data_IF_780851920333
#
_entry.id   IF_780851920333
#
_cell.length_a   1.000
_cell.length_b   1.000
_cell.length_c   1.000
_cell.angle_alpha   90.00
_cell.angle_beta   90.00
_cell.angle_gamma   90.00
#
_symmetry.space_group_name_H-M   'P 1'
#
loop_
_entity.id
_entity.type
_entity.pdbx_description
1 polymer ?
#
# COMPACT_ATOMS: atom_id res chain seq x y z
N UNK A 1 -22.59 -10.73 19.98
CA UNK A 1 -21.67 -9.31 20.45
C UNK A 1 -20.20 -9.47 21.47
N UNK A 2 -20.54 -10.46 22.24
CA UNK A 2 -19.13 -10.87 22.88
C UNK A 2 -18.10 -10.81 22.43
N UNK A 3 -17.98 -11.52 21.27
CA UNK A 3 -16.56 -12.07 20.72
C UNK A 3 -16.07 -10.77 20.10
N UNK A 4 -16.60 -9.44 20.05
CA UNK A 4 -16.15 -8.26 19.77
C UNK A 4 -15.55 -7.70 20.51
N UNK A 5 -16.48 -7.79 21.83
CA UNK A 5 -16.10 -6.89 23.24
C UNK A 5 -14.68 -7.39 23.44
N UNK A 6 -14.10 -8.20 23.53
CA UNK A 6 -12.83 -8.38 23.78
C UNK A 6 -11.65 -7.88 22.19
N UNK A 7 -12.36 -7.20 21.70
CA UNK A 7 -11.50 -6.24 20.65
C UNK A 7 -12.17 -4.73 20.64
N UNK A 8 -12.63 -4.53 21.87
CA UNK A 8 -13.01 -3.20 21.93
C UNK A 8 -12.05 -2.26 22.92
N UNK A 9 -11.07 -3.03 23.43
CA UNK A 9 -10.49 -2.25 23.51
C UNK A 9 -8.80 -1.89 23.25
N UNK A 10 -9.46 -0.21 22.40
CA UNK A 10 -8.18 0.50 22.34
C UNK A 10 -6.82 0.17 22.38
N UNK A 11 -6.91 0.20 23.53
CA UNK A 11 -5.58 0.20 24.51
C UNK A 11 -4.65 -1.07 24.11
N UNK A 12 -6.07 -1.91 24.29
CA UNK A 12 -4.51 -3.53 24.09
C UNK A 12 -3.72 -3.33 22.81
N UNK A 13 -4.57 -2.79 21.39
CA UNK A 13 -4.00 -2.65 19.94
C UNK A 13 -4.33 -3.83 19.37
N UNK A 14 -5.32 -4.48 19.72
CA UNK A 14 -5.47 -5.70 19.10
C UNK A 14 -6.70 -6.20 17.56
N UNK A 15 -7.76 -4.66 17.61
CA UNK A 15 -8.55 -4.81 16.70
C UNK A 15 -7.55 -4.08 15.54
N UNK A 16 -7.33 -4.60 14.09
CA UNK A 16 -7.13 -4.04 13.34
C UNK A 16 -8.12 -3.07 12.20
N UNK A 17 -8.74 -3.15 12.77
CA UNK A 17 -10.12 -2.63 12.33
C UNK A 17 -11.22 -1.15 12.74
N UNK A 18 -10.28 -1.07 13.77
CA UNK A 18 -10.92 0.16 14.90
C UNK A 18 -10.22 0.94 14.20
N UNK A 19 -11.14 2.66 13.83
CA UNK A 19 -10.69 3.70 13.37
C UNK A 19 -10.27 4.41 14.35
N UNK A 20 -8.89 5.08 14.55
CA UNK A 20 -9.16 6.16 16.19
C UNK A 20 -8.93 7.59 15.58
N UNK A 21 -10.14 8.15 15.79
CA UNK A 21 -10.49 9.61 16.22
C UNK A 21 -9.65 10.02 16.77
N UNK A 22 -8.70 11.42 16.54
CA UNK A 22 -9.22 12.54 16.45
C UNK A 22 -8.79 13.55 15.88
N UNK A 23 -9.42 14.08 15.14
CA UNK A 23 -9.05 16.39 15.00
C UNK A 23 -9.65 16.62 15.89
N UNK A 24 -8.48 17.43 16.86
CA UNK A 24 -9.01 18.37 17.76
C UNK A 24 -10.41 19.71 17.12
N UNK A 25 -11.06 19.93 17.65
CA UNK A 25 -12.06 21.11 17.36
C UNK A 25 -11.17 22.64 16.79
N UNK A 26 -10.15 22.97 17.32
CA UNK A 26 -9.33 23.88 16.84
C UNK A 26 -8.51 23.31 15.13
N UNK A 27 -8.25 22.03 14.96
CA UNK A 27 -7.73 21.43 13.74
C UNK A 27 -8.80 21.56 12.65
N UNK A 28 -9.88 21.12 13.20
CA UNK A 28 -11.20 21.26 12.26
C UNK A 28 -11.47 22.70 11.52
N UNK A 29 -11.36 23.37 12.62
CA UNK A 29 -11.61 24.93 12.16
C UNK A 29 -10.61 25.38 11.35
N UNK A 30 -8.78 25.44 11.59
CA UNK A 30 -8.13 25.41 10.86
C UNK A 30 -8.11 24.91 9.31
N UNK A 31 -8.84 23.71 9.10
CA UNK A 31 -8.65 23.17 8.26
C UNK A 31 -9.78 23.33 7.15
N UNK A 32 -11.16 24.06 7.96
CA UNK A 32 -12.05 24.37 7.02
C UNK A 32 -11.27 25.43 6.45
N UNK A 33 -10.54 27.04 6.73
CA UNK A 33 -10.34 27.54 6.13
C UNK A 33 -9.03 27.12 4.84
N UNK A 34 -8.06 26.03 5.52
CA UNK A 34 -7.21 25.88 4.83
C UNK A 34 -7.35 25.35 3.77
N UNK A 35 -8.27 24.34 3.57
CA UNK A 35 -8.66 23.29 3.18
C UNK A 35 -9.10 23.21 1.14
N UNK A 36 -9.75 24.35 1.14
CA UNK A 36 -10.09 24.93 -0.29
C UNK A 36 -8.62 25.15 -1.32
N UNK A 37 -8.02 25.66 -0.10
CA UNK A 37 -5.90 26.79 -0.70
C UNK A 37 -5.61 24.80 -1.29
N UNK A 38 -5.81 24.23 -0.03
CA UNK A 38 -4.80 22.64 -0.27
C UNK A 38 -5.57 21.90 -1.73
N UNK A 39 -6.41 22.18 -1.75
CA UNK A 39 -7.42 21.58 -3.05
C UNK A 39 -7.08 22.26 -4.23
N UNK A 40 -6.52 23.80 -4.63
CA UNK A 40 -5.91 24.04 -5.45
C UNK A 40 -4.32 23.84 -5.98
N UNK A 41 -4.02 23.51 -4.54
CA UNK A 41 -2.82 23.32 -5.16
C UNK A 41 -2.75 21.60 -5.28
N UNK A 42 -3.43 20.93 -4.83
CA UNK A 42 -3.29 19.38 -4.84
C UNK A 42 -4.11 19.42 -6.10
N UNK A 43 -4.52 20.21 -7.06
CA UNK A 43 -5.27 20.10 -8.34
C UNK A 43 -4.20 20.57 -9.33
N UNK A 44 -3.20 21.35 -9.25
CA UNK A 44 -1.65 21.57 -9.83
C UNK A 44 -0.76 20.92 -10.14
N UNK A 45 -0.64 20.19 -8.67
CA UNK A 45 0.54 19.05 -8.66
C UNK A 45 -0.06 17.88 -9.58
N UNK A 46 -1.63 17.81 -9.08
CA UNK A 46 -2.15 16.65 -9.62
C UNK A 46 -1.93 16.55 -11.42
N UNK A 47 -2.44 17.79 -12.28
CA UNK A 47 -2.13 18.00 -13.25
C UNK A 47 -0.38 18.08 -13.72
N UNK A 48 0.30 18.47 -12.85
CA UNK A 48 2.00 18.47 -13.31
C UNK A 48 2.04 17.01 -13.56
N UNK A 49 1.92 16.23 -12.42
CA UNK A 49 2.13 14.90 -12.22
C UNK A 49 2.12 14.14 -13.25
N UNK A 50 0.73 14.60 -13.88
CA UNK A 50 -0.08 13.71 -15.34
C UNK A 50 0.75 13.93 -16.35
N UNK A 51 1.31 15.09 -16.50
CA UNK A 51 2.69 15.56 -17.64
C UNK A 51 3.72 14.64 -17.09
N UNK A 52 3.96 14.68 -16.04
CA UNK A 52 5.36 14.06 -16.02
C UNK A 52 5.71 12.56 -15.85
N UNK A 53 4.34 12.10 -16.03
CA UNK A 53 4.10 10.42 -15.60
C UNK A 53 3.95 10.25 -17.43
N UNK A 54 3.11 10.89 -18.37
CA UNK A 54 2.91 11.06 -19.75
C UNK A 54 4.13 10.97 -20.09
N UNK A 55 5.61 11.50 -19.73
CA UNK A 55 6.59 11.63 -20.66
C UNK A 55 7.46 10.58 -20.37
N UNK A 56 7.65 10.29 -18.78
CA UNK A 56 8.32 8.79 -18.19
C UNK A 56 7.84 7.45 -18.46
N UNK A 57 6.44 7.84 -18.61
CA UNK A 57 5.48 6.67 -20.08
C UNK A 57 6.37 6.54 -21.28
N UNK A 58 6.59 8.01 -22.10
CA UNK A 58 6.95 7.66 -23.45
C UNK A 58 8.01 7.84 -22.84
N UNK A 59 9.34 7.77 -22.19
CA UNK A 59 10.30 7.60 -22.61
C UNK A 59 11.01 5.77 -22.05
N UNK A 60 9.71 5.32 -21.24
CA UNK A 60 9.74 3.97 -21.16
C UNK A 60 9.85 2.92 -22.23
N UNK A 61 8.49 3.60 -23.08
CA UNK A 61 8.34 2.80 -24.05
C UNK A 61 9.02 3.02 -25.04
N UNK A 62 9.94 4.12 -25.36
CA UNK A 62 11.03 4.34 -26.13
C UNK A 62 12.49 3.19 -26.31
N UNK A 63 12.55 2.53 -26.94
CA UNK A 63 13.84 1.60 -26.28
C UNK A 63 14.84 2.54 -26.35
N UNK A 64 16.22 2.27 -25.31
CA UNK A 64 17.26 3.48 -25.32
C UNK A 64 17.31 4.16 -24.39
N UNK A 65 15.83 5.58 -24.51
CA UNK A 65 15.69 6.16 -23.86
C UNK A 65 15.15 6.21 -22.00
N UNK A 66 15.51 4.90 -21.57
CA UNK A 66 14.75 4.51 -20.08
C UNK A 66 15.62 5.28 -19.06
N UNK A 67 17.35 5.82 -19.54
CA UNK A 67 18.28 6.11 -18.70
C UNK A 67 17.75 7.76 -18.14
N UNK A 68 17.21 8.16 -19.35
CA UNK A 68 17.26 9.57 -18.54
C UNK A 68 15.79 9.74 -18.29
N UNK A 69 14.90 8.80 -18.25
CA UNK A 69 13.84 8.90 -17.00
C UNK A 69 14.09 8.80 -15.91
N UNK A 70 15.20 7.69 -15.53
CA UNK A 70 15.47 7.14 -14.21
C UNK A 70 16.36 8.45 -13.84
N UNK A 71 16.89 9.22 -14.18
CA UNK A 71 17.72 9.87 -13.81
C UNK A 71 17.15 11.54 -13.69
N UNK A 72 16.61 12.12 -14.66
CA UNK A 72 15.81 13.84 -14.30
C UNK A 72 14.59 13.72 -13.93
N UNK A 73 13.51 12.65 -15.10
CA UNK A 73 12.18 12.41 -14.82
C UNK A 73 11.98 12.20 -12.86
N UNK A 74 12.68 10.67 -13.04
CA UNK A 74 12.21 10.19 -11.61
C UNK A 74 12.62 11.08 -10.07
N UNK A 75 13.41 12.66 -10.20
CA UNK A 75 13.80 12.50 -9.56
C UNK A 75 12.64 13.59 -9.34
N UNK A 76 12.07 14.46 -10.55
CA UNK A 76 11.35 15.52 -10.56
C UNK A 76 9.76 15.06 -9.95
N UNK A 77 9.27 13.52 -10.38
CA UNK A 77 8.53 12.88 -9.73
C UNK A 77 8.56 12.76 -9.19
N UNK A 78 9.12 12.27 -8.15
CA UNK A 78 9.58 12.65 -6.56
C UNK A 78 9.15 13.56 -5.72
N UNK A 79 9.98 14.56 -6.34
CA UNK A 79 9.46 15.60 -5.51
C UNK A 79 7.89 17.11 -5.86
N UNK A 80 7.48 16.04 -7.01
CA UNK A 80 6.11 16.75 -7.12
C UNK A 80 5.05 15.97 -6.56
N UNK A 81 5.09 14.15 -6.14
CA UNK A 81 4.47 13.28 -4.73
C UNK A 81 4.64 13.62 -3.23
N UNK A 82 5.73 14.55 -3.28
CA UNK A 82 6.45 15.04 -2.03
C UNK A 82 5.39 16.42 -1.85
N UNK A 83 5.38 17.13 -2.71
CA UNK A 83 4.83 18.08 -2.77
C UNK A 83 3.28 18.48 -2.50
N UNK A 84 2.60 17.33 -3.77
CA UNK A 84 0.98 16.69 -3.23
C UNK A 84 0.81 16.33 -2.17
N UNK A 85 1.85 14.91 -1.56
CA UNK A 85 1.32 14.68 0.00
C UNK A 85 1.09 15.77 1.30
N UNK A 86 2.38 16.44 1.11
CA UNK A 86 2.75 17.46 1.73
C UNK A 86 1.09 18.91 1.78
N UNK A 87 0.80 18.59 0.43
CA UNK A 87 0.08 19.37 0.20
C UNK A 87 -1.39 19.58 0.50
N UNK A 88 -1.67 18.00 0.52
CA UNK A 88 -2.87 17.16 0.37
C UNK A 88 -3.22 17.11 2.52
N UNK A 89 -1.89 16.67 2.93
CA UNK A 89 -2.42 16.17 4.57
C UNK A 89 -1.11 16.38 5.50
N UNK A 90 -0.72 17.49 5.06
CA UNK A 90 0.80 17.22 5.47
C UNK A 90 2.01 16.11 6.07
N UNK A 91 1.70 15.43 4.63
CA UNK A 91 2.29 13.97 4.69
C UNK A 91 3.86 14.02 4.36
N UNK A 92 4.70 13.92 5.61
CA UNK A 92 6.19 13.69 5.57
C UNK A 92 6.50 12.34 4.88
N UNK A 93 6.86 12.30 3.72
CA UNK A 93 7.61 10.68 3.59
C UNK A 93 9.12 10.39 4.45
N UNK A 94 9.51 9.50 5.49
CA UNK A 94 10.79 9.43 5.85
C UNK A 94 11.13 8.13 5.35
N UNK A 95 12.31 7.97 5.39
CA UNK A 95 12.48 6.28 5.06
C UNK A 95 13.10 6.35 6.62
N UNK A 96 12.91 5.09 6.93
CA UNK A 96 13.23 4.49 8.39
C UNK A 96 14.58 4.02 8.06
N UNK A 97 15.53 4.29 9.34
CA UNK A 97 16.57 3.17 9.17
C UNK A 97 16.41 1.85 9.32
N UNK A 98 17.04 1.35 8.40
CA UNK A 98 17.14 -0.19 7.98
C UNK A 98 19.15 -0.64 7.79
N UNK A 99 19.04 -1.47 8.55
CA UNK A 99 20.79 -1.84 8.24
C UNK A 99 20.76 -2.39 7.61
N UNK A 100 20.41 -2.62 6.01
CA UNK A 100 20.89 -2.70 4.76
C UNK A 100 19.44 -2.15 3.86
N UNK A 101 19.51 -1.17 3.43
CA UNK A 101 18.94 -0.27 2.59
C UNK A 101 19.43 -1.19 0.85
N UNK A 102 17.83 -1.85 0.70
CA UNK A 102 17.94 -2.83 -0.38
C UNK A 102 17.18 -2.12 -1.50
N UNK A 103 17.54 -1.25 -2.21
CA UNK A 103 16.50 -0.42 -3.27
C UNK A 103 16.13 -1.54 -4.57
N UNK A 104 14.96 -1.77 -4.28
CA UNK A 104 14.50 -2.75 -5.10
C UNK A 104 15.12 -2.65 -6.93
N UNK A 105 15.12 -4.13 -7.14
CA UNK A 105 15.34 -3.95 -8.96
C UNK A 105 14.71 -4.27 -9.67
N UNK A 106 15.06 -4.56 -10.86
CA UNK A 106 13.98 -5.14 -12.15
C UNK A 106 13.90 -6.68 -11.58
N UNK A 107 12.97 -7.23 -11.48
CA UNK A 107 12.48 -8.66 -11.40
C UNK A 107 12.51 -8.74 -9.83
N UNK A 108 12.36 -7.70 -9.08
CA UNK A 108 12.55 -8.23 -7.51
C UNK A 108 10.98 -7.98 -7.28
N UNK A 109 10.11 -8.52 -6.37
CA UNK A 109 9.35 -8.91 -6.03
C UNK A 109 8.74 -8.03 -4.56
N UNK A 110 8.56 -6.89 -4.40
CA UNK A 110 8.26 -5.46 -3.09
C UNK A 110 6.86 -5.90 -2.51
N UNK A 111 6.66 -7.28 -1.43
CA UNK A 111 5.94 -7.12 -1.00
C UNK A 111 5.17 -6.13 0.39
N UNK A 112 4.11 -5.31 -0.15
CA UNK A 112 3.88 -4.04 0.44
C UNK A 112 2.49 -4.57 2.00
N UNK A 113 2.79 -4.07 3.18
CA UNK A 113 1.87 -4.00 3.77
C UNK A 113 0.82 -2.91 3.40
N UNK A 114 -0.45 -2.62 3.36
CA UNK A 114 -1.64 -2.12 2.97
C UNK A 114 -2.24 -1.52 3.97
N UNK A 115 -1.97 0.03 4.64
CA UNK A 115 -2.54 1.07 5.61
C UNK A 115 -3.24 1.84 4.68
N UNK A 116 -3.28 2.56 4.18
CA UNK A 116 -3.61 4.38 2.99
C UNK A 116 -3.68 3.85 1.60
N UNK A 117 -4.72 4.36 1.04
CA UNK A 117 -4.90 4.77 -0.05
C UNK A 117 -3.59 5.25 -0.79
N UNK A 118 -2.84 6.34 0.04
CA UNK A 118 -1.26 6.63 -0.33
C UNK A 118 -0.18 5.67 -0.10
N UNK A 119 -0.17 4.88 -0.42
CA UNK A 119 1.20 3.57 0.58
C UNK A 119 1.60 3.67 -0.94
N UNK A 120 0.72 3.21 -2.20
CA UNK A 120 2.01 3.35 -3.07
C UNK A 120 2.60 4.49 -3.53
N UNK A 121 1.92 6.15 -3.29
CA UNK A 121 2.63 7.35 -3.56
C UNK A 121 4.13 7.11 -2.33
N UNK A 122 3.91 6.83 -0.97
CA UNK A 122 4.78 6.49 -0.23
C UNK A 122 5.92 5.45 -0.25
N UNK A 123 5.43 4.46 -1.06
CA UNK A 123 6.21 3.79 -1.55
C UNK A 123 7.39 3.79 -2.72
N UNK A 124 6.79 4.47 -3.78
CA UNK A 124 7.47 5.16 -4.87
C UNK A 124 8.49 6.04 -3.88
N UNK A 125 8.44 6.86 -3.59
CA UNK A 125 8.86 8.19 -3.08
C UNK A 125 10.42 7.47 -2.22
N UNK A 126 9.86 6.62 -1.16
CA UNK A 126 11.02 6.15 -0.40
C UNK A 126 11.69 5.10 -0.89
N UNK A 127 11.35 4.24 -1.68
CA UNK A 127 11.97 3.34 -2.40
C UNK A 127 12.49 3.38 -4.03
N UNK A 128 12.61 4.72 -4.20
CA UNK A 128 12.79 5.65 -5.40
C UNK A 128 12.56 4.55 -6.93
N UNK A 129 11.19 4.33 -6.61
CA UNK A 129 10.73 3.50 -7.87
C UNK A 129 10.17 4.27 -8.85
N UNK A 130 10.32 5.03 -9.83
CA UNK A 130 9.96 5.72 -10.80
C UNK A 130 8.86 5.25 -11.96
N UNK A 131 8.97 3.58 -11.75
CA UNK A 131 8.14 2.93 -12.52
C UNK A 131 8.47 1.41 -12.35
N UNK A 132 7.28 0.92 -11.32
CA UNK A 132 7.28 -0.36 -11.53
C UNK A 132 5.61 -0.75 -11.37
N UNK A 133 5.65 -1.73 -11.24
CA UNK A 133 4.41 -3.00 -11.73
C UNK A 133 3.33 -3.05 -10.08
N UNK A 134 2.33 -2.75 -9.95
CA UNK A 134 1.61 -3.03 -9.13
C UNK A 134 0.42 -3.97 -8.81
N UNK A 135 0.20 -5.22 -7.92
CA UNK A 135 -0.52 -6.19 -8.16
C UNK A 135 -1.20 -6.47 -6.47
N UNK A 136 -2.71 -6.72 -6.83
CA UNK A 136 -3.26 -6.76 -5.53
C UNK A 136 -3.61 -8.21 -5.33
N UNK A 137 -3.62 -8.37 -4.61
CA UNK A 137 -4.68 -9.88 -4.07
C UNK A 137 -5.98 -9.28 -3.88
N UNK A 138 -6.98 -9.91 -4.96
CA UNK A 138 -8.32 -9.64 -5.14
C UNK A 138 -9.14 -11.05 -4.72
N UNK A 139 -8.50 -12.32 -4.82
CA UNK A 139 -9.48 -13.41 -4.58
C UNK A 139 -10.22 -13.57 -5.01
N UNK A 140 -11.48 -13.78 -5.22
CA UNK A 140 -12.90 -13.66 -5.73
C UNK A 140 -13.22 -12.47 -6.52
N UNK A 141 -12.68 -11.67 -5.69
CA UNK A 141 -13.44 -9.85 -6.18
C UNK A 141 -12.79 -9.20 -8.31
N UNK A 142 -11.89 -10.71 -8.50
CA UNK A 142 -11.24 -10.06 -9.55
C UNK A 142 -12.99 -9.92 -10.75
N UNK A 143 -12.74 -8.96 -11.22
CA UNK A 143 -14.06 -8.33 -12.31
C UNK A 143 -13.97 -9.17 -13.40
N UNK A 144 -15.20 -9.63 -13.87
CA UNK A 144 -15.59 -10.89 -14.59
C UNK A 144 -14.89 -10.12 -16.44
N UNK A 145 -13.88 -10.61 -16.79
CA UNK A 145 -13.39 -10.27 -18.05
C UNK A 145 -13.80 -9.32 -18.99
N UNK A 146 -13.96 -7.75 -18.76
CA UNK A 146 -13.95 -6.74 -20.32
C UNK A 146 -12.64 -7.09 -20.20
N UNK A 147 -13.22 -7.45 -21.91
CA UNK A 147 -11.89 -7.53 -23.22
C UNK A 147 -10.48 -6.73 -22.75
N UNK A 148 -9.62 -7.33 -22.56
CA UNK A 148 -8.26 -6.78 -22.81
C UNK A 148 -7.60 -6.69 -21.40
N UNK A 149 -8.09 -7.17 -20.10
CA UNK A 149 -6.94 -6.87 -19.24
C UNK A 149 -6.60 -8.76 -18.89
N UNK A 150 -5.05 -8.76 -19.01
CA UNK A 150 -4.54 -10.01 -18.31
C UNK A 150 -4.24 -10.39 -17.31
N UNK A 151 -5.55 -11.37 -16.51
CA UNK A 151 -5.82 -11.90 -15.27
C UNK A 151 -4.29 -12.73 -15.13
N UNK A 152 -3.91 -13.09 -14.15
CA UNK A 152 -3.40 -13.95 -13.63
C UNK A 152 -3.55 -14.25 -12.04
N UNK A 153 -4.88 -15.42 -12.55
CA UNK A 153 -5.41 -16.30 -11.34
C UNK A 153 -6.07 -14.99 -10.48
N UNK A 154 -5.66 -15.24 -8.88
CA UNK A 154 -6.41 -13.89 -7.91
C UNK A 154 -5.69 -12.60 -7.99
N UNK A 155 -4.96 -12.37 -9.14
CA UNK A 155 -4.45 -11.23 -8.78
C UNK A 155 -5.05 -9.85 -9.83
N UNK A 156 -5.43 -8.67 -9.38
CA UNK A 156 -5.37 -7.54 -9.77
C UNK A 156 -3.95 -7.03 -9.95
N UNK A 157 -3.45 -7.19 -11.34
CA UNK A 157 -2.42 -6.65 -11.75
C UNK A 157 -2.38 -4.97 -12.49
N UNK A 158 -1.86 -3.86 -12.09
CA UNK A 158 -1.57 -2.71 -12.58
C UNK A 158 -0.62 -2.30 -13.24
N UNK A 159 -0.41 -2.25 -14.98
CA UNK A 159 0.78 -1.98 -15.65
C UNK A 159 1.55 -0.86 -15.49
N UNK A 160 2.19 0.14 -15.41
CA UNK A 160 3.03 1.10 -15.58
C UNK A 160 1.92 1.96 -16.82
N UNK A 161 1.52 3.10 -16.01
CA UNK A 161 0.62 4.05 -17.63
C UNK A 161 0.97 5.30 -16.74
N UNK A 162 0.52 6.70 -17.21
CA UNK A 162 0.36 7.72 -16.60
C UNK A 162 -0.60 7.87 -15.92
N UNK A 163 -1.78 7.12 -15.50
CA UNK A 163 -2.38 6.89 -14.81
C UNK A 163 -2.94 5.89 -13.68
N UNK A 164 -1.76 5.30 -13.40
CA UNK A 164 -1.36 4.35 -12.64
C UNK A 164 -1.55 4.23 -11.46
N UNK A 165 -1.04 5.60 -10.97
CA UNK A 165 -1.67 6.07 -9.13
C UNK A 165 -2.86 6.51 -8.81
N UNK A 166 -3.21 7.35 -9.96
CA UNK A 166 -5.06 7.16 -9.84
C UNK A 166 -5.80 5.94 -9.70
N UNK A 167 -5.20 4.95 -10.64
CA UNK A 167 -6.27 3.36 -10.38
C UNK A 167 -6.01 2.57 -9.83
N UNK A 168 -4.57 2.49 -8.68
CA UNK A 168 -3.94 2.32 -7.68
C UNK A 168 -4.63 2.84 -6.67
N UNK A 169 -4.38 4.13 -6.25
CA UNK A 169 -5.00 4.84 -5.51
C UNK A 169 -7.22 4.75 -4.87
N UNK A 170 -7.73 4.55 -6.34
CA UNK A 170 -9.17 4.09 -6.68
C UNK A 170 -9.06 2.80 -6.31
N UNK A 171 -8.52 2.15 -6.91
CA UNK A 171 -8.65 0.40 -6.02
C UNK A 171 -8.80 0.45 -4.87
N UNK A 172 -7.42 0.94 -4.15
CA UNK A 172 -6.87 0.30 -2.82
C UNK A 172 -8.78 1.20 -2.10
N UNK A 173 -9.43 2.36 -2.18
CA UNK A 173 -10.04 3.24 -1.72
C UNK A 173 -11.63 2.53 -1.91
N UNK A 174 -11.57 1.66 -2.74
CA UNK A 174 -12.64 0.49 -2.73
C UNK A 174 -12.67 -0.58 -2.32
N UNK A 175 -11.08 -1.35 -1.85
CA UNK A 175 -11.12 -2.45 -1.24
C UNK A 175 -11.74 -2.41 -0.29
N UNK A 176 -11.94 -1.30 0.77
CA UNK A 176 -12.57 -1.05 1.78
C UNK A 176 -14.26 -1.00 1.56
N UNK A 177 -14.97 -1.47 0.43
CA UNK A 177 -16.00 -1.29 0.30
C UNK A 177 -16.77 -3.10 0.79
N UNK A 178 -17.77 -3.03 1.06
CA UNK A 178 -18.58 -4.53 1.74
C UNK A 178 -18.72 -5.07 0.64
N UNK A 179 -19.30 -4.81 -0.82
CA UNK A 179 -19.02 -5.52 -1.88
C UNK A 179 -17.38 -6.75 -2.51
N UNK A 180 -16.76 -5.35 -2.44
CA UNK A 180 -15.41 -6.02 -2.54
C UNK A 180 -14.71 -7.25 -1.84
N UNK A 181 -15.21 -6.91 -0.43
CA UNK A 181 -14.87 -7.64 0.46
C UNK A 181 -15.41 -9.15 0.70
N UNK A 182 -16.58 -8.74 0.67
CA UNK A 182 -17.79 -10.41 0.11
C UNK A 182 -16.83 -10.82 -1.13
N UNK A 183 -16.96 -10.13 -2.15
CA UNK A 183 -15.86 -11.45 -3.38
C UNK A 183 -14.91 -11.45 -2.62
N UNK A 184 -13.77 -10.92 -2.55
CA UNK A 184 -12.81 -11.02 -2.26
C UNK A 184 -12.84 -12.27 -1.10
N UNK A 185 -13.66 -12.48 0.17
CA UNK A 185 -13.64 -13.86 1.07
C UNK A 185 -14.26 -14.51 0.87
N UNK A 186 -14.97 -14.66 -0.38
CA UNK A 186 -15.73 -15.65 -1.27
C UNK A 186 -14.57 -16.87 -1.97
N UNK A 187 -13.85 -15.98 -2.40
CA UNK A 187 -12.58 -16.94 -3.23
C UNK A 187 -11.35 -17.87 -2.00
N UNK A 188 -11.04 -18.52 -2.67
CA UNK A 188 -10.55 -19.81 -1.59
C UNK A 188 -9.44 -19.44 -0.71
N UNK A 189 -10.15 -19.34 0.72
CA UNK A 189 -9.82 -18.44 1.80
C UNK A 189 -8.20 -18.65 1.98
N UNK A 190 -7.35 -18.24 1.27
CA UNK A 190 -6.05 -18.03 2.09
C UNK A 190 -5.16 -19.24 1.12
N UNK A 191 -5.69 -20.42 1.21
CA UNK A 191 -5.18 -22.02 1.22
C UNK A 191 -4.32 -22.30 0.40
N UNK A 192 -5.12 -21.29 -1.26
CA UNK A 192 -4.36 -21.45 -2.18
C UNK A 192 -2.84 -20.92 -2.64
N UNK A 193 -1.56 -21.22 -2.58
CA UNK A 193 0.07 -20.30 -2.79
C UNK A 193 -0.61 -19.45 -3.93
N UNK A 194 -0.17 -18.36 -3.70
CA UNK A 194 -0.14 -17.00 -4.88
C UNK A 194 1.20 -17.28 -5.80
N UNK A 195 0.62 -17.49 -6.72
CA UNK A 195 2.06 -17.74 -7.53
C UNK A 195 2.39 -16.17 -8.51
N UNK A 196 3.24 -15.79 -8.34
CA UNK A 196 3.44 -14.56 -9.15
C UNK A 196 4.74 -14.78 -9.93
N UNK A 197 5.30 -16.03 -10.50
CA UNK A 197 6.75 -16.37 -10.89
C UNK A 197 6.54 -16.12 -12.40
N UNK A 198 5.04 -15.95 -13.07
CA UNK A 198 5.63 -15.37 -14.35
C UNK A 198 4.83 -13.91 -14.70
N UNK A 199 4.44 -13.56 -13.29
CA UNK A 199 4.34 -11.79 -13.46
C UNK A 199 6.08 -11.34 -13.43
N UNK A 200 6.40 -11.81 -12.47
CA UNK A 200 7.74 -11.82 -11.94
C UNK A 200 8.53 -11.70 -13.19
N UNK A 201 8.94 -12.82 -14.00
CA UNK A 201 9.69 -13.53 -15.04
C UNK A 201 9.15 -12.27 -16.37
N UNK A 202 7.74 -11.78 -16.63
CA UNK A 202 7.71 -10.79 -17.24
C UNK A 202 8.22 -9.57 -17.16
N UNK A 203 8.21 -9.02 -16.28
CA UNK A 203 8.02 -7.32 -15.32
C UNK A 203 9.63 -7.49 -15.48
N UNK A 204 11.06 -8.51 -15.13
CA UNK A 204 12.19 -8.41 -15.19
C UNK A 204 12.46 -7.98 -16.87
N UNK A 205 12.00 -8.88 -17.30
CA UNK A 205 12.20 -8.39 -18.92
C UNK A 205 11.85 -6.91 -19.23
N UNK A 206 10.93 -6.27 -18.47
CA UNK A 206 10.08 -5.04 -18.69
C UNK A 206 11.19 -4.13 -17.77
N UNK A 207 12.48 -4.27 -17.20
CA UNK A 207 13.35 -3.83 -16.36
C UNK A 207 12.43 -2.67 -15.18
N UNK A 208 11.65 -4.01 -14.73
CA UNK A 208 10.61 -3.33 -13.52
C UNK A 208 10.65 -3.91 -11.97
N UNK A 209 10.37 -3.23 -11.44
CA UNK A 209 9.90 -4.24 -9.81
C UNK A 209 8.85 -4.65 -9.98
N UNK A 210 8.10 -5.69 -9.21
CA UNK A 210 6.38 -5.89 -8.91
C UNK A 210 6.56 -5.35 -7.47
N UNK A 211 5.74 -4.50 -7.47
CA UNK A 211 4.97 -4.22 -5.65
C UNK A 211 4.15 -5.01 -5.90
N UNK A 212 3.67 -6.09 -4.29
CA UNK A 212 2.41 -6.49 -4.32
C UNK A 212 2.10 -6.31 -3.00
N UNK A 213 0.88 -6.46 -2.88
CA UNK A 213 0.00 -6.05 -1.78
C UNK A 213 -0.79 -7.02 -1.36
N UNK A 214 -0.46 -8.18 -0.98
CA UNK A 214 -0.87 -9.05 -0.42
C UNK A 214 -1.95 -9.45 0.65
N UNK A 215 -1.96 -8.34 1.31
CA UNK A 215 -3.50 -8.26 2.11
C UNK A 215 -4.31 -7.78 1.61
N UNK A 216 -4.15 -7.44 0.85
CA UNK A 216 -5.42 -7.27 -0.74
C UNK A 216 -6.72 -6.09 -0.38
N UNK A 217 -6.52 -5.90 0.92
CA UNK A 217 -7.37 -4.72 1.67
C UNK A 217 -6.59 -3.42 2.72
N UNK A 218 -6.76 -2.70 3.22
CA UNK A 218 -6.19 -1.64 4.08
C UNK A 218 -6.23 -2.15 5.80
N UNK A 219 -5.53 -2.27 6.54
CA UNK A 219 -5.45 -2.58 7.87
C UNK A 219 -5.08 -0.83 8.44
N UNK A 220 -5.39 -0.90 9.81
CA UNK A 220 -5.29 0.52 10.05
C UNK A 220 -3.96 0.41 11.05
N UNK A 221 -2.70 -0.47 10.31
CA UNK A 221 -1.08 -0.64 10.75
C UNK A 221 -1.19 -0.66 11.96
N UNK A 222 -1.81 -1.57 12.74
CA UNK A 222 -1.52 -2.48 14.22
C UNK A 222 -1.30 -3.86 14.21
N UNK A 223 -1.62 -4.43 12.99
CA UNK A 223 -1.37 -5.89 12.41
C UNK A 223 -1.24 -5.91 11.06
N UNK A 224 -0.94 -7.13 10.38
CA UNK A 224 -0.77 -7.61 9.43
C UNK A 224 -1.94 -8.47 8.88
N UNK A 225 -2.71 -8.43 7.58
CA UNK A 225 -3.77 -9.62 7.49
C UNK A 225 -3.16 -10.57 7.17
N UNK A 226 -3.94 -11.65 7.61
CA UNK A 226 -3.50 -13.31 6.78
C UNK A 226 -3.44 -13.41 5.55
N UNK A 227 -2.51 -13.73 5.06
CA UNK A 227 -2.43 -13.97 3.42
C UNK A 227 -1.98 -15.09 2.61
N UNK A 228 -2.22 -15.12 1.60
CA UNK A 228 -2.03 -16.66 1.33
C UNK A 228 -0.21 -16.92 1.25
N UNK A 229 0.27 -17.97 0.74
CA UNK A 229 1.43 -18.54 0.80
C UNK A 229 1.61 -18.04 -0.18
N UNK A 230 3.11 -17.46 -0.76
CA UNK A 230 3.92 -16.60 -2.36
C UNK A 230 4.61 -18.02 -2.83
N UNK A 231 4.52 -18.04 -4.07
CA UNK A 231 5.58 -18.66 -4.94
C UNK A 231 6.04 -17.56 -5.49
N UNK A 232 7.20 -17.35 -5.68
CA UNK A 232 8.20 -16.16 -6.20
C UNK A 232 9.24 -16.94 -7.35
N UNK A 233 9.65 -16.48 -8.25
CA UNK A 233 10.59 -17.23 -8.70
C UNK A 233 11.90 -17.06 -8.29
N UNK A 234 12.97 -18.15 -8.74
CA UNK A 234 14.14 -18.20 -7.68
C UNK A 234 15.04 -17.39 -8.36
N UNK A 235 15.99 -16.98 -7.18
CA UNK A 235 17.41 -16.35 -7.45
C UNK A 235 17.64 -16.05 -8.67
N UNK A 236 18.14 -14.60 -9.48
CA UNK A 236 18.67 -13.74 -8.64
C UNK A 236 17.65 -12.54 -8.44
N UNK A 237 16.56 -13.29 -8.41
CA UNK A 237 15.49 -12.33 -8.13
C UNK A 237 15.00 -12.06 -6.78
N UNK A 238 14.69 -11.34 -5.98
CA UNK A 238 14.93 -10.73 -4.69
C UNK A 238 13.40 -10.52 -4.46
N UNK A 239 12.66 -11.04 -2.92
CA UNK A 239 12.23 -10.73 -2.54
C UNK A 239 12.21 -9.54 -1.12
N UNK A 240 11.35 -8.61 -0.77
CA UNK A 240 11.80 -7.40 -0.46
C UNK A 240 10.92 -7.17 0.27
N UNK A 241 10.56 -7.35 1.52
CA UNK A 241 9.68 -6.63 2.77
C UNK A 241 9.33 -5.02 2.60
N UNK A 242 8.07 -4.69 2.36
CA UNK A 242 8.20 -3.10 2.26
C UNK A 242 7.06 -2.66 3.85
N UNK A 243 7.32 -2.42 4.69
CA UNK A 243 6.52 -1.78 5.79
C UNK A 243 6.32 -0.48 5.83
N UNK A 244 5.16 0.45 5.35
CA UNK A 244 4.52 1.51 5.47
C UNK A 244 4.51 1.97 7.20
N UNK A 245 4.69 2.79 7.66
CA UNK A 245 3.64 3.00 8.90
C UNK A 245 3.59 4.67 8.93
N UNK A 246 2.23 4.54 9.57
CA UNK A 246 1.72 5.91 9.73
C UNK A 246 1.69 6.40 10.92
N UNK A 247 2.68 7.66 11.02
CA UNK A 247 1.86 7.92 12.82
C UNK A 247 0.76 8.47 13.00
N UNK A 248 -0.39 8.79 12.19
CA UNK A 248 -1.72 9.78 12.38
C UNK A 248 -2.60 8.12 11.91
N UNK A 249 -3.56 8.56 12.59
CA UNK A 249 -4.93 7.19 12.03
C UNK A 249 -5.89 8.04 11.11
N UNK A 250 -5.68 9.25 10.47
CA UNK A 250 -6.02 10.19 9.80
C UNK A 250 -5.95 9.67 8.11
N UNK A 251 -4.74 9.15 7.90
CA UNK A 251 -4.41 8.40 6.55
C UNK A 251 -4.51 6.80 6.46
N UNK A 252 -5.56 5.72 7.38
CA UNK A 252 -5.59 4.78 7.71
C UNK A 252 -7.23 4.47 6.85
N UNK A 253 -7.16 4.10 5.53
CA UNK A 253 -8.29 3.67 4.99
C UNK A 253 -9.25 2.45 4.93
N UNK A 254 -9.26 1.62 6.39
CA UNK A 254 -9.83 0.73 7.03
C UNK A 254 -10.83 0.57 6.32
N UNK A 255 -11.85 1.53 6.22
CA UNK A 255 -13.18 1.26 5.87
C UNK A 255 -13.48 2.26 5.00
N UNK A 256 -13.88 1.92 3.12
CA UNK A 256 -14.30 3.07 2.47
C UNK A 256 -15.01 4.01 3.04
N UNK A 257 -14.51 5.00 3.05
CA UNK A 257 -15.09 6.61 3.46
C UNK A 257 -16.17 6.94 2.51
N UNK A 258 -17.04 7.14 3.11
CA UNK A 258 -18.85 7.81 2.04
C UNK A 258 -18.12 8.59 1.01
N UNK A 259 -16.99 9.51 1.40
CA UNK A 259 -16.91 10.46 0.09
C UNK A 259 -15.64 10.50 0.38
N UNK A 260 -14.98 10.88 -1.08
CA UNK A 260 -13.58 11.63 -1.15
C UNK A 260 -13.18 12.44 -0.31
N UNK A 261 -14.45 13.70 -0.78
CA UNK A 261 -13.90 15.00 0.27
C UNK A 261 -13.72 14.90 1.36
N UNK A 262 -14.65 14.00 2.36
CA UNK A 262 -14.61 13.66 3.76
C UNK A 262 -13.25 13.26 3.64
N UNK A 263 -12.91 12.30 3.21
CA UNK A 263 -11.59 11.40 3.51
C UNK A 263 -10.49 13.01 3.65
N UNK A 264 -10.27 13.22 2.36
CA UNK A 264 -9.35 14.47 1.94
C UNK A 264 -9.38 15.65 3.06
N UNK A 265 -10.52 15.93 3.40
CA UNK A 265 -10.93 17.11 4.25
C UNK A 265 -10.17 16.39 5.71
N UNK A 266 -10.30 15.28 6.21
CA UNK A 266 -10.00 14.38 7.65
C UNK A 266 -8.79 14.62 7.38
N UNK A 267 -7.79 14.26 6.56
CA UNK A 267 -6.10 14.08 6.45
C UNK A 267 -5.78 15.15 6.65
N UNK A 268 -6.35 16.78 6.19
CA UNK A 268 -6.05 17.78 6.29
C UNK A 268 -6.60 18.31 7.25
N UNK A 269 -7.49 18.11 8.39
CA UNK A 269 -7.02 18.17 10.18
C UNK A 269 -6.62 17.97 11.17
N UNK A 270 -5.52 16.80 10.29
CA UNK A 270 -4.33 16.23 11.21
C UNK A 270 -3.12 16.99 11.28
N UNK A 271 -3.41 18.01 12.19
CA UNK A 271 -2.17 18.67 12.47
C UNK A 271 -0.68 18.18 12.84
N UNK A 272 -1.55 17.13 13.73
CA UNK A 272 -0.02 16.19 14.42
C UNK A 272 -0.53 14.71 14.32
N UNK A 273 1.10 14.27 14.30
CA UNK A 273 1.57 12.68 14.08
C UNK A 273 0.53 11.73 15.67
N UNK A 274 -0.51 11.59 15.74
CA UNK A 274 -1.49 11.40 16.72
C UNK A 274 -1.06 10.03 17.43
N UNK A 275 0.24 9.47 17.30
CA UNK A 275 0.66 7.89 17.93
C UNK A 275 0.90 7.80 19.11
N UNK A 276 1.97 9.57 19.37
CA UNK A 276 2.81 9.37 20.85
C UNK A 276 1.97 10.82 21.29
N UNK A 277 2.59 10.75 23.06
CA UNK A 277 2.11 12.03 23.82
C UNK A 277 2.39 13.52 22.84
N UNK A 278 1.23 14.43 22.89
CA UNK A 278 1.72 15.67 22.34
C UNK A 278 3.28 15.70 22.17
N UNK A 279 4.22 16.03 22.79
CA UNK A 279 5.68 16.58 23.91
C UNK A 279 6.41 15.50 21.84
N UNK A 280 6.34 14.31 22.31
CA UNK A 280 7.49 13.21 21.53
C UNK A 280 6.41 13.09 19.83
N UNK A 281 5.32 13.51 19.40
CA UNK A 281 4.75 13.57 17.74
C UNK A 281 5.51 14.36 17.21
N UNK A 282 5.64 14.31 15.66
CA UNK A 282 6.35 15.19 14.94
C UNK A 282 5.23 15.86 14.57
N UNK A 283 5.43 17.08 14.36
CA UNK A 283 4.87 18.44 13.78
C UNK A 283 4.05 18.36 12.52
N UNK A 284 4.28 17.23 11.95
CA UNK A 284 3.39 17.21 10.56
C UNK A 284 2.98 15.43 11.00
N UNK A 285 2.19 14.61 10.20
CA UNK A 285 1.90 13.53 9.76
C UNK A 285 3.29 12.93 9.13
N UNK A 286 3.53 11.38 9.43
CA UNK A 286 4.67 10.92 9.23
C UNK A 286 4.36 9.73 8.16
N UNK A 287 4.53 9.33 7.06
CA UNK A 287 4.66 8.25 6.38
C UNK A 287 6.20 7.75 6.73
N UNK A 288 6.72 6.67 7.21
CA UNK A 288 8.04 5.88 7.61
C UNK A 288 7.82 4.48 6.89
N UNK A 289 8.68 4.35 5.75
CA UNK A 289 8.98 3.42 4.73
C UNK A 289 10.17 2.88 5.55
N UNK A 290 10.46 1.23 5.70
CA UNK A 290 11.24 0.12 6.16
C UNK A 290 11.25 -0.47 4.68
N UNK A 291 12.16 -0.97 4.29
CA UNK A 291 12.89 -2.34 3.58
C UNK A 291 13.58 -3.36 3.78
N UNK A 292 13.44 -4.49 3.96
CA UNK A 292 14.24 -5.54 4.43
C UNK A 292 14.12 -6.21 3.10
N UNK A 293 15.23 -6.92 2.70
CA UNK A 293 15.24 -8.55 1.80
C UNK A 293 15.03 -9.32 2.46
N UNK A 294 14.27 -10.30 2.52
CA UNK A 294 13.76 -11.47 2.82
C UNK A 294 14.40 -13.00 2.14
N UNK A 295 15.06 -13.83 3.23
CA UNK A 295 15.69 -14.55 2.96
C UNK A 295 14.64 -15.82 2.47
N UNK A 296 15.35 -16.29 1.43
CA UNK A 296 14.40 -17.51 0.55
C UNK A 296 15.10 -18.33 0.87
N UNK A 297 14.36 -19.18 1.66
CA UNK A 297 15.52 -20.92 1.78
C UNK A 297 15.01 -21.79 0.82
N UNK A 298 16.05 -22.02 -0.50
CA UNK A 298 15.88 -23.22 -1.20
C UNK A 298 15.80 -24.20 -0.78
N UNK A 299 14.54 -24.75 -0.71
CA UNK A 299 14.29 -25.96 -0.28
C UNK A 299 15.17 -27.10 -1.25
N UNK A 300 15.70 -27.78 -0.86
CA UNK A 300 16.94 -28.57 -1.72
C UNK A 300 15.97 -29.55 -2.99
N UNK A 301 14.49 -29.81 -2.76
CA UNK A 301 14.06 -30.82 -3.82
C UNK A 301 12.56 -29.82 -4.70
N UNK A 302 12.34 -28.61 -4.44
CA UNK A 302 11.78 -27.89 -5.31
C UNK A 302 12.17 -27.46 -6.74
N UNK A 303 11.04 -27.74 -7.94
CA UNK A 303 11.28 -27.18 -8.64
C UNK A 303 12.28 -26.27 -9.62
N UNK A 304 13.50 -26.27 -10.13
CA UNK A 304 14.91 -25.52 -10.14
C UNK A 304 13.96 -23.79 -10.05
N UNK A 305 13.23 -23.19 -10.91
CA UNK A 305 12.95 -21.84 -10.66
C UNK A 305 11.80 -21.37 -9.78
N UNK A 306 11.66 -21.97 -8.87
CA UNK A 306 10.26 -21.14 -7.69
C UNK A 306 10.93 -21.47 -6.56
N UNK A 307 10.41 -20.74 -5.99
CA UNK A 307 10.66 -20.62 -4.02
C UNK A 307 9.20 -20.22 -3.92
N UNK A 308 9.02 -21.82 -2.81
CA UNK A 308 7.80 -21.23 -2.02
C UNK A 308 8.22 -20.60 -0.87
N UNK A 309 7.41 -19.42 -0.21
CA UNK A 309 7.87 -18.75 0.82
C UNK A 309 6.54 -18.82 1.90
N UNK A 310 6.44 -19.37 2.80
CA UNK A 310 5.61 -19.47 4.15
C UNK A 310 4.69 -17.79 4.21
N UNK A 311 3.39 -17.84 4.25
CA UNK A 311 2.65 -16.56 4.55
C UNK A 311 3.18 -16.77 6.34
N UNK A 312 3.77 -17.31 7.23
CA UNK A 312 3.81 -17.11 8.41
C UNK A 312 5.26 -15.99 8.22
N UNK A 313 6.43 -16.59 8.27
CA UNK A 313 7.52 -16.05 7.64
C UNK A 313 7.00 -14.97 7.15
N UNK A 314 6.91 -14.41 6.47
CA UNK A 314 6.27 -13.25 5.17
C UNK A 314 5.99 -12.47 6.55
N UNK A 315 4.93 -12.48 7.17
CA UNK A 315 4.26 -11.46 7.82
C UNK A 315 4.95 -11.38 9.15
N UNK A 316 5.83 -12.34 9.79
CA UNK A 316 6.59 -12.30 10.64
C UNK A 316 7.84 -11.36 10.07
N UNK A 317 7.89 -11.05 8.99
CA UNK A 317 8.72 -10.51 8.52
C UNK A 317 8.95 -9.05 8.06
N UNK A 318 7.31 -8.52 7.87
CA UNK A 318 6.77 -7.14 8.01
C UNK A 318 6.51 -7.07 9.01
N UNK A 319 6.10 -7.67 10.14
CA UNK A 319 6.20 -7.23 11.56
C UNK A 319 7.66 -6.71 12.25
N UNK A 320 8.76 -7.69 11.57
CA UNK A 320 9.95 -7.33 12.18
C UNK A 320 10.34 -6.01 11.40
N UNK A 321 9.82 -5.67 10.82
CA UNK A 321 10.43 -4.77 9.67
C UNK A 321 9.58 -2.96 10.47
N UNK A 322 8.35 -3.28 10.13
CA UNK A 322 7.23 -2.22 11.10
C UNK A 322 8.25 -2.07 12.37
N UNK A 323 7.38 -0.67 13.12
CA UNK A 323 7.80 -1.03 14.77
C UNK A 323 6.16 -1.23 15.25
N UNK A 324 5.73 -0.82 15.03
CA UNK A 324 4.28 -1.19 15.62
C UNK A 324 3.08 -2.22 15.44
N UNK A 325 3.66 -2.83 14.32
CA UNK A 325 3.06 -4.25 14.20
C UNK A 325 2.96 -5.56 14.65
N UNK A 326 1.62 -6.17 14.64
CA UNK A 326 1.51 -7.49 15.05
C UNK A 326 1.22 -8.69 14.33
N UNK A 327 1.43 -9.86 14.25
CA UNK A 327 1.24 -11.52 13.01
C UNK A 327 -0.55 -11.03 14.02
N UNK A 328 -1.02 -11.08 13.07
CA UNK A 328 -3.07 -11.26 13.70
C UNK A 328 -3.50 -12.51 12.89
N UNK A 329 -3.68 -13.61 13.52
CA UNK A 329 -4.51 -14.36 12.97
C UNK A 329 -6.12 -14.29 11.98
N UNK A 330 -6.16 -13.00 11.95
CA UNK A 330 -7.18 -12.45 11.09
C UNK A 330 -7.19 -12.13 9.45
N UNK A 331 -8.44 -12.30 8.74
CA UNK A 331 -7.80 -12.08 7.50
C UNK A 331 -9.32 -11.25 6.61
N UNK A 332 -9.28 -11.48 5.43
CA UNK A 332 -10.58 -10.95 4.64
C UNK A 332 -11.78 -11.30 5.60
N UNK A 333 -12.13 -12.42 5.29
CA UNK A 333 -13.74 -12.71 6.07
C UNK A 333 -14.13 -11.87 7.19
N UNK A 334 -12.76 -12.04 8.56
CA UNK A 334 -12.91 -11.40 9.69
C UNK A 334 -13.40 -9.79 8.95
N UNK A 335 -12.23 -9.38 8.61
CA UNK A 335 -12.48 -7.54 8.04
C UNK A 335 -13.71 -7.88 7.43
N UNK A 336 -14.57 -8.88 6.35
CA UNK A 336 -16.04 -8.28 6.38
C UNK A 336 -16.78 -8.35 6.92
N UNK A 337 -16.94 -9.37 8.05
CA UNK A 337 -18.02 -9.48 9.36
C UNK A 337 -17.83 -7.97 10.02
N UNK A 338 -16.54 -7.31 10.34
CA UNK A 338 -16.63 -5.94 10.87
C UNK A 338 -17.26 -4.93 9.85
N UNK A 339 -16.75 -4.82 8.61
CA UNK A 339 -17.71 -4.09 8.00
C UNK A 339 -19.03 -4.05 8.08
N UNK A 340 -19.42 -5.50 7.99
CA UNK A 340 -20.92 -5.75 7.42
C UNK A 340 -21.78 -4.73 9.06
N UNK A 341 -20.84 -5.13 10.31
CA UNK A 341 -21.67 -4.31 11.88
C UNK A 341 -21.16 -3.21 11.73
N UNK A 342 -20.44 -2.53 10.56
CA UNK A 342 -20.07 -0.98 11.15
C UNK A 342 -20.68 -0.40 10.46
N UNK A 343 -21.47 -0.68 9.07
CA UNK A 343 -22.45 -0.08 8.07
C UNK A 343 -23.62 -0.13 8.68
N UNK A 344 -24.03 -1.42 9.36
CA UNK A 344 -24.99 -1.40 10.21
C UNK A 344 -25.83 -0.74 11.02
N UNK A 345 -24.87 0.19 11.60
CA UNK A 345 -25.27 0.98 12.43
C UNK A 345 -25.31 2.79 12.04
#
# INVERSE_FOLDING_TARGET
MEKYRKFGDASTGINPFISMQTPTTISMVVSAFVFPLRCVFAVGFVLLLLVVDAFAYLFFVVPGLSFVSHQLIAKLQRLLVRCLLFGLGNICVVQGDTPRLVAPSAGDVVVANLQSVWDMFVIEVAGRLPLFVVAFYAGGAVPPRSTGKKEVGSLIVMEPSPLQRWRVWWHIYNTGSLAFLRAAASGDGGTVPLDVTALQKRYRRLGVPLVLFAEGTCSNGKGVLSTSPLVVGAPPARMVASAVDYDTAALHTVVRPRNVFVHLFSMSASLYGSRDPAWYSPQFPTATVRLAAVTLNTSSGAAEDTVMVDSVKFRQTLCGVSRSRRVLGVGLRDKCGFVEAFVAR
#
